data_IF_395021287917
#
_entry.id   IF_395021287917
#
_cell.length_a   1.000
_cell.length_b   1.000
_cell.length_c   1.000
_cell.angle_alpha   90.00
_cell.angle_beta   90.00
_cell.angle_gamma   90.00
#
_symmetry.space_group_name_H-M   'P 1'
#
loop_
_entity.id
_entity.type
_entity.pdbx_description
1 polymer ?
#
# COMPACT_ATOMS: atom_id res chain seq x y z
N UNK A 1 16.93 -3.76 -23.72
CA UNK A 1 16.84 -2.83 -23.38
C UNK A 1 16.07 -2.97 -21.74
N UNK A 2 16.50 -3.15 -20.26
CA UNK A 2 15.58 -3.14 -19.55
C UNK A 2 15.04 -1.51 -19.19
N UNK A 3 14.14 -1.52 -19.86
CA UNK A 3 13.16 0.00 -19.28
C UNK A 3 13.51 0.25 -17.95
N UNK A 4 13.94 1.73 -17.94
CA UNK A 4 13.95 1.95 -16.57
C UNK A 4 12.39 2.79 -16.23
N UNK A 5 11.59 1.73 -15.44
CA UNK A 5 10.78 2.54 -15.09
C UNK A 5 10.58 3.80 -14.11
N UNK A 6 11.09 3.69 -13.16
CA UNK A 6 11.66 5.04 -12.29
C UNK A 6 12.17 6.08 -12.72
N UNK A 7 12.88 6.00 -14.37
CA UNK A 7 13.31 7.37 -15.08
C UNK A 7 11.97 7.55 -15.95
N UNK A 8 11.21 6.68 -16.55
CA UNK A 8 9.62 7.39 -17.01
C UNK A 8 9.17 7.54 -16.40
N UNK A 9 8.73 7.73 -15.22
CA UNK A 9 7.69 8.23 -13.88
C UNK A 9 8.62 9.17 -14.11
N UNK A 10 9.81 9.70 -13.60
CA UNK A 10 10.14 10.93 -13.49
C UNK A 10 10.31 12.03 -14.35
N UNK A 11 10.07 11.30 -15.94
CA UNK A 11 10.14 11.99 -17.15
C UNK A 11 8.69 12.68 -17.90
N UNK A 12 7.39 12.09 -16.99
CA UNK A 12 6.23 11.96 -16.96
C UNK A 12 6.14 13.76 -16.87
N UNK A 13 5.52 14.53 -18.04
CA UNK A 13 5.50 15.79 -17.94
C UNK A 13 4.52 16.53 -16.58
N UNK A 14 3.53 15.42 -15.72
CA UNK A 14 2.53 15.71 -14.95
C UNK A 14 4.05 15.11 -13.98
N UNK A 15 4.90 14.63 -13.60
CA UNK A 15 5.59 14.49 -12.48
C UNK A 15 6.58 15.78 -12.28
N UNK A 16 7.02 16.21 -13.39
CA UNK A 16 8.00 17.74 -13.65
C UNK A 16 8.02 18.49 -12.47
N UNK A 17 7.07 18.89 -11.73
CA UNK A 17 6.91 19.76 -10.39
C UNK A 17 8.07 18.97 -9.28
N UNK A 18 8.17 17.60 -9.12
CA UNK A 18 8.69 17.08 -8.07
C UNK A 18 10.55 16.78 -8.95
N UNK A 19 10.09 16.61 -9.63
CA UNK A 19 11.67 16.00 -10.87
C UNK A 19 12.66 17.48 -10.82
N UNK A 20 11.80 18.95 -10.77
CA UNK A 20 12.45 20.02 -10.56
C UNK A 20 13.10 20.21 -9.30
N UNK A 21 12.24 19.57 -8.36
CA UNK A 21 12.41 19.71 -6.81
C UNK A 21 13.73 18.85 -6.41
N UNK A 22 14.22 18.02 -7.21
CA UNK A 22 15.11 17.21 -6.76
C UNK A 22 14.40 15.69 -6.34
N UNK A 23 13.21 15.30 -6.60
CA UNK A 23 12.41 14.23 -5.62
C UNK A 23 12.11 13.05 -6.98
N UNK A 24 12.30 11.88 -6.21
CA UNK A 24 11.92 10.76 -7.17
C UNK A 24 10.61 9.94 -6.62
N UNK A 25 10.43 8.88 -7.82
CA UNK A 25 9.03 8.27 -6.94
C UNK A 25 9.31 7.12 -5.79
N UNK A 26 8.50 7.18 -4.85
CA UNK A 26 8.92 6.29 -4.10
C UNK A 26 7.54 5.16 -3.57
N UNK A 27 8.64 3.80 -4.01
CA UNK A 27 7.81 2.84 -4.16
C UNK A 27 9.01 1.55 -3.49
N UNK A 28 8.62 0.73 -3.09
CA UNK A 28 9.61 -0.22 -2.46
C UNK A 28 9.50 -1.66 -2.91
N UNK A 29 9.51 -2.04 -4.09
CA UNK A 29 9.29 -3.24 -4.70
C UNK A 29 11.22 -4.31 -5.42
N UNK A 30 10.71 -5.50 -5.41
CA UNK A 30 11.60 -6.86 -5.98
C UNK A 30 10.65 -7.36 -7.10
N UNK A 31 11.73 -7.93 -7.85
CA UNK A 31 11.14 -9.27 -8.24
C UNK A 31 10.71 -10.41 -7.43
N UNK A 32 11.35 -10.67 -6.76
CA UNK A 32 11.03 -11.74 -5.44
C UNK A 32 9.73 -11.56 -4.41
N UNK A 33 9.40 -10.01 -4.87
CA UNK A 33 8.28 -9.67 -3.66
C UNK A 33 7.46 -10.66 -4.46
N UNK A 34 6.71 -11.31 -3.00
CA UNK A 34 5.27 -12.19 -2.71
C UNK A 34 4.12 -11.95 -2.27
N UNK A 35 4.25 -10.43 -1.21
CA UNK A 35 3.33 -9.74 -0.67
C UNK A 35 3.61 -8.52 -0.37
N UNK A 36 2.33 -7.88 -1.53
CA UNK A 36 2.54 -6.47 -1.76
C UNK A 36 1.26 -5.63 -1.09
N UNK A 37 1.87 -4.33 -0.41
CA UNK A 37 1.06 -3.83 0.10
C UNK A 37 1.28 -1.79 -0.90
N UNK A 38 -0.37 -2.13 -1.26
CA UNK A 38 -1.01 -0.93 -2.11
C UNK A 38 -1.47 0.13 -1.06
N UNK A 39 -0.72 1.67 -0.61
CA UNK A 39 -0.94 2.23 0.02
C UNK A 39 -1.62 3.59 -0.52
N UNK A 40 -1.92 4.78 0.11
CA UNK A 40 -2.84 6.12 -0.85
C UNK A 40 -1.72 6.56 -1.08
N UNK A 41 -0.25 7.25 -0.47
CA UNK A 41 0.50 7.60 -1.21
C UNK A 41 1.65 7.91 -0.12
N UNK A 42 3.12 8.42 -0.53
CA UNK A 42 3.77 8.99 0.89
C UNK A 42 3.31 9.75 1.60
N UNK A 43 3.50 9.91 2.71
CA UNK A 43 3.80 11.32 3.44
C UNK A 43 4.63 12.00 3.76
N UNK A 44 4.45 12.98 4.35
CA UNK A 44 5.83 14.55 3.98
C UNK A 44 6.49 13.93 4.84
N UNK A 45 6.66 12.93 5.91
CA UNK A 45 7.71 12.23 6.82
C UNK A 45 8.38 11.18 5.27
N UNK A 46 7.69 11.00 5.09
CA UNK A 46 8.28 9.53 3.49
C UNK A 46 9.06 10.37 2.41
N UNK A 47 8.41 11.11 2.24
CA UNK A 47 8.90 12.37 1.15
C UNK A 47 10.14 12.98 1.48
N UNK A 48 10.96 13.02 2.66
CA UNK A 48 12.01 13.50 3.55
C UNK A 48 13.00 12.32 3.62
N UNK A 49 12.27 11.33 3.78
CA UNK A 49 13.57 10.08 4.15
C UNK A 49 13.50 9.08 3.28
N UNK A 50 12.52 8.80 2.23
CA UNK A 50 12.59 7.97 1.19
C UNK A 50 12.24 6.68 1.92
N UNK A 51 11.61 6.46 3.24
CA UNK A 51 11.13 5.32 3.78
C UNK A 51 9.82 5.03 4.33
N UNK A 52 8.89 4.30 3.64
CA UNK A 52 8.03 4.01 4.01
C UNK A 52 7.55 3.24 4.88
N UNK A 53 6.24 3.33 5.53
CA UNK A 53 5.98 3.16 6.62
C UNK A 53 6.94 2.81 7.75
N UNK A 54 7.84 3.33 8.10
CA UNK A 54 8.85 3.92 8.92
C UNK A 54 8.36 4.82 10.08
N UNK A 55 7.03 4.90 10.51
CA UNK A 55 6.70 5.15 11.72
C UNK A 55 5.33 4.42 12.56
N UNK A 56 4.86 5.11 13.60
CA UNK A 56 3.63 4.40 14.02
C UNK A 56 2.53 3.32 13.16
N UNK A 57 1.91 4.01 12.11
CA UNK A 57 1.43 3.46 11.02
C UNK A 57 2.35 1.98 10.59
N UNK A 58 3.52 1.88 10.32
CA UNK A 58 4.04 0.77 10.10
C UNK A 58 4.45 0.15 11.58
N UNK A 59 4.16 0.36 12.31
CA UNK A 59 4.54 -0.37 13.59
C UNK A 59 3.23 -1.69 13.83
N UNK A 60 2.13 -0.27 13.46
CA UNK A 60 0.96 -1.53 13.52
C UNK A 60 0.89 -2.15 12.59
N UNK A 61 1.00 -1.71 11.09
CA UNK A 61 1.26 -2.54 10.07
C UNK A 61 1.85 -4.37 10.10
N UNK A 62 2.99 -3.92 10.24
CA UNK A 62 3.91 -5.26 10.81
C UNK A 62 3.42 -6.01 11.57
N UNK A 63 2.96 -5.48 12.83
CA UNK A 63 1.96 -6.32 14.20
C UNK A 63 0.91 -6.63 13.50
N UNK A 64 -0.44 -6.09 12.81
CA UNK A 64 -1.05 -7.04 11.83
C UNK A 64 -0.71 -8.00 10.84
N UNK A 65 0.33 -7.53 10.78
CA UNK A 65 1.05 -8.87 9.32
C UNK A 65 1.23 -9.93 10.19
N UNK A 66 2.18 -9.52 11.70
CA UNK A 66 2.72 -10.96 11.99
C UNK A 66 4.16 -11.33 12.24
N UNK A 67 4.52 -9.55 11.82
CA UNK A 67 6.44 -9.78 10.73
C UNK A 67 6.73 -8.80 11.71
N UNK A 68 8.32 -8.78 11.81
CA UNK A 68 9.38 -7.82 12.41
C UNK A 68 9.76 -6.79 11.10
N UNK A 69 10.43 -6.16 11.87
CA UNK A 69 10.77 -4.77 10.62
C UNK A 69 12.05 -5.39 9.54
N UNK A 70 12.84 -6.67 10.36
CA UNK A 70 14.16 -6.92 9.35
C UNK A 70 13.22 -8.10 7.87
N UNK A 71 12.14 -8.64 8.33
CA UNK A 71 11.18 -9.51 7.47
C UNK A 71 10.42 -8.10 6.49
N UNK A 72 10.28 -7.49 7.17
CA UNK A 72 9.36 -6.35 6.10
C UNK A 72 10.25 -5.09 5.32
N UNK A 73 11.28 -5.00 5.69
CA UNK A 73 12.77 -4.41 4.61
C UNK A 73 13.74 -5.14 3.97
N UNK A 74 14.01 -6.11 4.63
CA UNK A 74 15.36 -7.15 4.47
C UNK A 74 15.02 -8.01 3.79
N UNK A 75 14.05 -8.80 3.72
CA UNK A 75 13.78 -10.36 3.11
C UNK A 75 13.58 -9.95 1.30
N UNK A 76 13.36 -8.74 0.68
CA UNK A 76 12.77 -8.61 -0.69
C UNK A 76 11.86 -9.31 -0.63
N UNK A 77 10.83 -9.86 0.18
CA UNK A 77 9.34 -10.27 -0.07
C UNK A 77 8.63 -9.68 0.22
N UNK A 78 8.41 -8.64 0.70
CA UNK A 78 7.27 -8.00 0.81
C UNK A 78 7.66 -6.29 0.07
N UNK A 79 6.56 -5.98 -0.77
CA UNK A 79 6.86 -4.75 -1.07
C UNK A 79 5.49 -3.79 -1.10
N UNK A 80 6.11 -2.35 -1.28
CA UNK A 80 5.03 -1.50 -1.01
C UNK A 80 4.86 -0.56 -2.52
N UNK A 81 3.53 -0.61 -2.96
CA UNK A 81 3.69 0.52 -4.39
C UNK A 81 2.36 1.38 -3.71
N UNK A 82 2.48 2.77 -3.55
CA UNK A 82 1.14 3.31 -3.53
C UNK A 82 0.55 3.80 -4.61
N UNK A 83 -0.43 4.36 -4.22
CA UNK A 83 -1.81 4.64 -5.31
C UNK A 83 -0.83 6.08 -5.80
N UNK A 84 0.22 6.76 -5.49
CA UNK A 84 0.91 8.06 -5.86
C UNK A 84 2.39 7.89 -5.02
N UNK A 85 2.99 8.21 -6.15
CA UNK A 85 4.14 7.76 -5.96
C UNK A 85 5.31 9.27 -4.97
N UNK A 86 4.98 10.05 -5.06
CA UNK A 86 4.89 11.59 -4.79
C UNK A 86 4.14 11.72 -3.06
N UNK A 87 4.68 12.45 -2.21
CA UNK A 87 3.33 13.77 -1.32
C UNK A 87 2.52 14.20 -2.10
N UNK A 88 1.33 14.29 -2.11
CA UNK A 88 0.58 15.32 -3.36
C UNK A 88 0.18 16.13 -1.95
N UNK A 89 0.83 16.76 -0.92
CA UNK A 89 0.50 17.52 -0.39
C UNK A 89 -0.21 17.54 0.97
N UNK A 90 -0.96 18.44 1.52
CA UNK A 90 -1.73 18.64 2.47
C UNK A 90 -3.02 19.11 2.62
N UNK A 91 -3.77 18.94 2.72
CA UNK A 91 -5.59 19.16 2.70
C UNK A 91 -5.85 19.32 3.95
N UNK A 92 -7.19 20.21 4.00
CA UNK A 92 -7.92 20.47 5.23
C UNK A 92 -7.80 19.55 6.37
N UNK A 93 -8.18 18.37 5.98
CA UNK A 93 -8.07 16.92 7.26
C UNK A 93 -7.39 15.98 6.69
N UNK A 94 -5.84 16.39 6.52
CA UNK A 94 -5.51 14.97 6.24
C UNK A 94 -4.90 15.51 4.89
N UNK A 95 -3.90 14.37 4.25
CA UNK A 95 -3.03 14.44 3.27
C UNK A 95 -3.78 14.17 1.77
N UNK A 96 -3.88 15.34 0.78
CA UNK A 96 -4.62 15.22 -0.25
C UNK A 96 -4.71 13.81 -1.04
N UNK A 97 -5.79 13.68 -1.65
CA UNK A 97 -6.11 12.14 -1.91
C UNK A 97 -4.28 11.65 -3.39
N UNK A 98 -4.31 10.39 -3.64
CA UNK A 98 -3.50 9.97 -4.73
C UNK A 98 -4.02 10.60 -5.63
N UNK A 99 -2.99 11.49 -7.05
CA UNK A 99 -3.06 11.38 -8.30
C UNK A 99 -3.71 10.47 -8.94
N UNK A 100 -5.20 10.46 -9.62
CA UNK A 100 -5.53 9.27 -10.50
C UNK A 100 -4.71 8.62 -11.49
N UNK A 101 -4.34 9.12 -12.30
CA UNK A 101 -3.60 8.71 -13.46
C UNK A 101 -2.33 7.73 -12.99
N UNK A 102 -1.66 7.79 -11.67
CA UNK A 102 -0.79 7.31 -11.31
C UNK A 102 -0.56 5.68 -11.11
N UNK A 103 -2.01 5.45 -10.83
CA UNK A 103 -2.10 3.97 -10.18
C UNK A 103 -2.61 3.20 -11.90
N UNK A 104 -3.54 4.19 -12.41
CA UNK A 104 -4.29 3.88 -13.83
C UNK A 104 -2.71 3.67 -15.02
N UNK A 105 -1.73 3.83 -15.33
CA UNK A 105 -0.51 4.15 -16.09
C UNK A 105 0.45 3.15 -15.44
N UNK A 106 0.64 3.50 -14.56
CA UNK A 106 2.47 3.24 -13.71
C UNK A 106 1.59 1.19 -12.83
N UNK A 107 1.19 1.35 -12.27
CA UNK A 107 0.72 0.21 -11.42
C UNK A 107 1.42 -1.00 -12.29
N UNK A 108 0.41 -1.53 -13.35
CA UNK A 108 0.08 -2.59 -13.97
C UNK A 108 1.64 -3.15 -15.00
N UNK A 109 2.79 -2.23 -15.20
CA UNK A 109 3.92 -1.87 -15.82
C UNK A 109 5.34 -2.30 -14.50
N UNK A 110 4.71 -1.83 -13.25
CA UNK A 110 5.64 -2.11 -12.03
C UNK A 110 5.16 -3.69 -11.19
N UNK A 111 3.63 -4.01 -11.77
CA UNK A 111 3.32 -5.55 -11.59
C UNK A 111 4.03 -6.40 -12.22
N UNK A 112 4.21 -5.95 -13.30
CA UNK A 112 5.22 -6.96 -14.36
C UNK A 112 6.06 -7.24 -13.98
N UNK A 113 6.78 -6.79 -13.04
CA UNK A 113 8.30 -6.74 -12.59
C UNK A 113 8.51 -7.49 -11.87
N UNK A 114 7.09 -8.18 -10.89
CA UNK A 114 6.87 -9.25 -9.49
C UNK A 114 6.05 -9.94 -10.05
N UNK A 115 6.76 -11.18 -10.61
CA UNK A 115 5.69 -12.09 -11.22
C UNK A 115 4.88 -12.85 -10.12
N UNK A 116 5.84 -12.93 -8.86
CA UNK A 116 5.53 -14.00 -7.75
C UNK A 116 4.87 -13.51 -6.58
N UNK A 117 4.38 -12.60 -7.01
CA UNK A 117 2.90 -11.55 -5.89
C UNK A 117 1.96 -12.64 -5.90
N UNK A 118 2.21 -12.99 -4.90
CA UNK A 118 0.80 -14.23 -4.34
C UNK A 118 -0.79 -13.17 -3.57
N UNK A 119 0.05 -12.12 -2.73
CA UNK A 119 -1.08 -11.40 -1.79
C UNK A 119 -0.81 -9.73 -1.87
N UNK A 120 -2.01 -8.98 -2.17
CA UNK A 120 -1.94 -7.94 -2.19
C UNK A 120 -2.91 -7.12 -1.37
N UNK A 121 -2.15 -6.69 -0.20
CA UNK A 121 -2.76 -5.69 0.89
C UNK A 121 -3.13 -4.29 0.54
N UNK A 122 -5.02 -4.20 0.37
CA UNK A 122 -5.54 -3.06 -0.02
C UNK A 122 -5.55 -2.44 1.36
N UNK A 123 -4.97 -1.11 1.82
CA UNK A 123 -4.80 -0.60 2.56
C UNK A 123 -5.50 0.76 2.64
N UNK A 124 -6.69 1.22 3.11
CA UNK A 124 -7.42 2.68 2.61
C UNK A 124 -8.45 2.27 1.62
N UNK A 125 -9.14 3.21 1.21
CA UNK A 125 -10.21 3.64 0.50
C UNK A 125 -9.69 3.60 -0.79
N UNK A 126 -8.80 4.52 -1.16
CA UNK A 126 -8.04 4.71 -2.36
C UNK A 126 -7.76 3.16 -3.20
N UNK A 127 -7.05 2.25 -2.63
CA UNK A 127 -6.97 1.19 -3.27
C UNK A 127 -7.69 -0.07 -3.23
N UNK A 128 -8.69 0.14 -2.24
CA UNK A 128 -9.59 -0.57 -2.76
C UNK A 128 -10.66 -0.38 -3.61
N UNK A 129 -10.95 1.10 -3.40
CA UNK A 129 -11.84 1.80 -4.89
C UNK A 129 -11.25 1.54 -6.31
N UNK A 130 -9.43 1.38 -6.32
CA UNK A 130 -9.37 0.60 -7.66
C UNK A 130 -8.80 -0.48 -7.91
N UNK A 131 -8.78 -1.61 -7.09
CA UNK A 131 -8.36 -2.55 -7.47
C UNK A 131 -9.74 -3.60 -7.15
N UNK A 132 -10.54 -3.86 -6.16
CA UNK A 132 -11.88 -4.53 -6.16
C UNK A 132 -12.68 -4.08 -6.74
N UNK A 133 -13.83 -4.83 -7.10
CA UNK A 133 -15.30 -4.68 -8.18
C UNK A 133 -16.69 -3.75 -7.59
N UNK A 134 -16.09 -2.77 -6.63
CA UNK A 134 -16.84 -2.48 -5.46
C UNK A 134 -17.46 -1.08 -5.93
N UNK A 135 -18.63 -0.47 -5.45
CA UNK A 135 -19.22 0.62 -5.78
C UNK A 135 -18.50 1.61 -5.47
N UNK A 136 -18.63 2.71 -5.88
CA UNK A 136 -17.70 4.10 -5.31
C UNK A 136 -18.57 4.83 -3.75
N UNK A 137 -19.67 3.98 -3.80
CA UNK A 137 -20.61 4.51 -2.50
C UNK A 137 -20.16 3.91 -1.48
N UNK A 138 -19.63 2.70 -1.46
CA UNK A 138 -19.33 1.45 -0.51
C UNK A 138 -18.35 1.57 0.38
N UNK A 139 -18.66 1.81 1.63
CA UNK A 139 -17.71 2.31 2.72
C UNK A 139 -16.70 0.83 2.96
N UNK A 140 -15.75 1.69 3.82
CA UNK A 140 -14.41 1.42 3.82
C UNK A 140 -14.78 0.09 4.61
N UNK A 141 -15.77 0.33 5.60
CA UNK A 141 -15.83 -0.26 7.01
C UNK A 141 -16.67 -1.72 6.08
N UNK A 142 -17.63 -1.51 5.62
CA UNK A 142 -18.25 -2.74 4.73
C UNK A 142 -17.24 -3.60 4.07
N UNK A 143 -16.28 -2.86 3.02
CA UNK A 143 -15.55 -3.71 2.13
C UNK A 143 -14.56 -4.79 2.83
N UNK A 144 -13.84 -3.78 3.94
CA UNK A 144 -12.82 -4.80 4.98
C UNK A 144 -13.53 -6.01 5.84
N UNK A 145 -15.20 -5.79 5.95
CA UNK A 145 -15.56 -6.24 6.97
C UNK A 145 -16.26 -7.88 6.25
N UNK A 146 -16.01 -7.66 4.82
CA UNK A 146 -16.07 -8.73 3.86
C UNK A 146 -14.84 -8.77 2.96
N UNK A 147 -13.84 -9.22 3.98
CA UNK A 147 -12.96 -8.91 3.33
C UNK A 147 -12.44 -10.64 2.29
N UNK A 148 -13.24 -11.16 3.24
CA UNK A 148 -13.02 -12.83 2.25
C UNK A 148 -13.40 -12.98 0.91
N UNK A 149 -14.40 -12.23 0.73
CA UNK A 149 -14.79 -12.55 -0.69
C UNK A 149 -14.08 -11.70 -1.64
N UNK A 150 -12.84 -11.24 -1.34
CA UNK A 150 -12.00 -11.08 -2.81
C UNK A 150 -10.55 -11.74 -2.77
N UNK A 151 -10.34 -12.90 -1.88
CA UNK A 151 -9.45 -13.96 -1.61
C UNK A 151 -9.20 -14.90 -2.88
N UNK A 152 -8.14 -14.81 -3.59
CA UNK A 152 -6.65 -15.47 -2.30
C UNK A 152 -6.04 -14.36 -2.79
N UNK A 153 -6.10 -13.41 -3.80
CA UNK A 153 -4.84 -12.31 -3.93
C UNK A 153 -5.20 -11.14 -3.47
N UNK A 154 -6.72 -10.98 -2.82
CA UNK A 154 -6.47 -9.46 -2.21
C UNK A 154 -7.05 -9.84 -0.94
N UNK A 155 -6.16 -8.78 0.29
CA UNK A 155 -6.54 -8.52 1.21
C UNK A 155 -7.23 -6.80 1.79
N UNK A 156 -8.34 -6.78 2.07
CA UNK A 156 -8.64 -5.01 2.10
C UNK A 156 -8.48 -4.72 3.34
N UNK A 157 -7.96 -3.42 3.99
CA UNK A 157 -7.43 -3.30 5.64
C UNK A 157 -7.87 -1.57 5.65
N UNK A 158 -8.13 -1.39 6.85
CA UNK A 158 -8.10 -0.33 7.33
C UNK A 158 -6.73 0.40 7.29
N UNK A 159 -6.69 1.70 7.29
CA UNK A 159 -5.20 2.45 7.20
C UNK A 159 -4.67 2.35 8.83
N UNK A 160 -3.42 1.64 9.06
CA UNK A 160 -3.03 1.50 10.12
C UNK A 160 -2.62 2.95 11.12
N UNK A 161 -2.61 4.32 10.89
CA UNK A 161 -3.04 5.56 11.70
C UNK A 161 -3.44 5.30 12.72
N UNK A 162 -2.61 5.38 13.95
CA UNK A 162 -3.43 6.16 15.27
C UNK A 162 -4.47 6.70 14.71
N UNK A 163 -4.76 7.70 14.13
CA UNK A 163 -5.90 8.28 14.16
C UNK A 163 -7.08 7.55 13.76
N UNK A 164 -7.29 6.18 12.45
CA UNK A 164 -8.02 4.92 13.16
C UNK A 164 -8.55 4.37 14.27
N UNK A 165 -7.65 4.93 15.44
CA UNK A 165 -8.01 4.48 16.89
C UNK A 165 -9.62 4.07 16.96
N UNK A 166 -10.32 5.08 16.92
CA UNK A 166 -11.99 5.38 17.22
C UNK A 166 -12.72 4.02 16.23
N UNK A 167 -11.89 3.86 15.13
CA UNK A 167 -12.80 3.08 14.12
C UNK A 167 -12.23 1.29 14.45
N UNK A 168 -11.31 1.72 14.96
CA UNK A 168 -10.94 -0.08 15.57
C UNK A 168 -11.81 -0.12 16.58
N UNK A 169 -11.88 0.51 17.76
CA UNK A 169 -12.82 0.65 19.10
C UNK A 169 -13.80 0.11 18.62
N UNK A 170 -14.72 1.25 17.31
CA UNK A 170 -15.91 0.95 16.93
C UNK A 170 -16.47 -0.71 16.26
N UNK A 171 -15.07 -1.37 15.97
CA UNK A 171 -15.21 -2.56 14.66
C UNK A 171 -14.17 -3.82 15.19
N UNK A 172 -14.35 -3.63 16.70
CA UNK A 172 -13.55 -5.53 17.31
C UNK A 172 -13.44 -5.97 16.14
N UNK A 173 -14.06 -6.66 15.42
CA UNK A 173 -14.27 -7.36 14.44
C UNK A 173 -12.98 -8.01 13.51
N UNK A 174 -12.79 -6.55 13.44
CA UNK A 174 -10.96 -6.31 12.71
C UNK A 174 -9.99 -6.91 13.13
N UNK A 175 -9.85 -6.70 14.71
CA UNK A 175 -8.69 -7.57 15.45
C UNK A 175 -8.71 -9.15 15.42
N UNK A 176 -10.10 -9.33 15.80
CA UNK A 176 -10.54 -10.91 16.19
C UNK A 176 -10.48 -11.58 14.31
N UNK A 177 -10.83 -10.97 13.50
CA UNK A 177 -11.40 -11.89 12.39
C UNK A 177 -10.37 -11.16 10.92
N UNK A 178 -10.42 -10.48 10.84
CA UNK A 178 -9.10 -9.69 9.93
C UNK A 178 -7.81 -10.38 10.12
N UNK A 179 -7.24 -9.54 11.12
CA UNK A 179 -5.97 -10.03 11.79
C UNK A 179 -5.28 -11.22 11.85
N UNK A 180 -6.15 -12.19 11.98
CA UNK A 180 -5.53 -13.12 12.65
C UNK A 180 -5.62 -14.06 10.82
N UNK A 181 -6.65 -13.59 10.22
CA UNK A 181 -6.77 -14.11 8.62
C UNK A 181 -5.67 -13.71 7.65
N UNK A 182 -5.46 -12.27 8.03
CA UNK A 182 -3.93 -11.69 7.33
C UNK A 182 -2.20 -12.50 7.49
N UNK A 183 -2.45 -12.70 9.50
CA UNK A 183 -1.51 -13.34 9.35
C UNK A 183 -1.37 -14.58 9.65
N UNK A 184 -2.03 -15.60 8.97
CA UNK A 184 -2.25 -16.55 8.55
C UNK A 184 -1.46 -16.89 7.19
N UNK A 185 -2.53 -16.16 6.31
CA UNK A 185 -1.80 -15.95 5.20
C UNK A 185 -0.12 -15.74 4.57
N UNK A 186 0.02 -14.10 5.49
CA UNK A 186 1.48 -13.98 5.74
C UNK A 186 2.27 -15.13 6.15
N UNK A 187 1.93 -15.63 6.96
CA UNK A 187 2.57 -16.98 7.36
C UNK A 187 2.72 -17.90 6.62
N UNK A 188 1.70 -18.46 6.04
CA UNK A 188 1.89 -19.52 4.71
C UNK A 188 2.45 -19.12 3.48
N UNK A 189 2.51 -17.58 3.24
CA UNK A 189 3.49 -17.10 2.15
C UNK A 189 4.74 -17.34 2.56
N UNK A 190 4.98 -16.36 3.33
CA UNK A 190 6.90 -16.72 3.69
C UNK A 190 7.61 -17.95 4.09
N UNK A 191 6.92 -19.15 4.09
CA UNK A 191 7.16 -20.23 4.46
C UNK A 191 7.65 -20.85 3.45
N UNK A 192 7.24 -20.30 2.15
CA UNK A 192 7.86 -21.00 0.97
C UNK A 192 8.66 -21.02 0.47
#
# INVERSE_FOLDING_TARGET
MVVDLKQEIMADPRNASFTARGLEPIYMIAPTVKILIIGQAPGAVVEQTGILFNDKSGDRLREWMGIDRTTFYDSGLIGVLPMDFYFPGKGKRGDLPPRKFVAGEWHQRLLDTMPDVELILLVGKYAQQHYLPIKASESLTSVVHRFADFGPRYLPLAHPSPLNNIWLAKNPWFETDVVPALQKRVADILKK
#
